data_IF_904427642752
#
_entry.id   IF_904427642752
#
_cell.length_a   1.000
_cell.length_b   1.000
_cell.length_c   1.000
_cell.angle_alpha   90.00
_cell.angle_beta   90.00
_cell.angle_gamma   90.00
#
_symmetry.space_group_name_H-M   'P 1'
#
loop_
_entity.id
_entity.type
_entity.pdbx_description
1 polymer ?
#
# COMPACT_ATOMS: atom_id res chain seq x y z
N UNK A 1 -6.16 13.13 -22.25
CA UNK A 1 -6.05 11.70 -22.83
C UNK A 1 -6.83 10.89 -22.18
N UNK A 2 -7.59 9.81 -23.24
CA UNK A 2 -7.94 8.88 -22.30
C UNK A 2 -6.72 7.57 -22.01
N UNK A 3 -6.40 6.95 -20.86
CA UNK A 3 -5.38 5.97 -20.66
C UNK A 3 -5.49 4.53 -20.76
N UNK A 4 -5.12 3.93 -21.80
CA UNK A 4 -5.19 2.65 -21.98
C UNK A 4 -4.10 1.62 -21.07
N UNK A 5 -4.81 0.81 -21.22
CA UNK A 5 -4.04 -0.17 -19.40
C UNK A 5 -3.68 -1.78 -19.99
N UNK A 6 -2.67 -2.16 -19.41
CA UNK A 6 -2.35 -3.46 -19.84
C UNK A 6 -2.78 -4.17 -18.63
N UNK A 7 -2.85 -5.66 -19.22
CA UNK A 7 -3.24 -6.75 -17.49
C UNK A 7 -3.03 -6.64 -16.64
N UNK A 8 -1.77 -6.39 -16.40
CA UNK A 8 -0.76 -6.14 -15.33
C UNK A 8 -1.23 -4.38 -14.10
N UNK A 9 -1.22 -3.55 -15.18
CA UNK A 9 -2.06 -2.09 -15.06
C UNK A 9 -3.68 -2.43 -14.10
N UNK A 10 -4.21 -3.50 -15.39
CA UNK A 10 -5.99 -3.65 -14.72
C UNK A 10 -5.97 -4.15 -13.58
N UNK A 11 -5.05 -5.00 -13.03
CA UNK A 11 -4.39 -5.43 -11.90
C UNK A 11 -4.32 -4.72 -10.90
N UNK A 12 -3.59 -3.80 -10.92
CA UNK A 12 -3.22 -2.44 -9.91
C UNK A 12 -3.91 -2.02 -9.36
N UNK A 13 -4.97 -1.17 -10.94
CA UNK A 13 -5.93 -0.56 -10.53
C UNK A 13 -7.37 -1.73 -9.81
N UNK A 14 -7.43 -2.35 -9.63
CA UNK A 14 -8.55 -3.23 -9.54
C UNK A 14 -8.45 -3.68 -7.88
N UNK A 15 -7.01 -3.87 -7.56
CA UNK A 15 -6.84 -4.00 -6.18
C UNK A 15 -6.92 -2.68 -5.47
N UNK A 16 -6.52 -1.61 -6.26
CA UNK A 16 -6.99 -0.37 -5.51
C UNK A 16 -8.13 0.16 -5.27
N UNK A 17 -8.95 -0.40 -5.84
CA UNK A 17 -10.44 0.05 -6.43
C UNK A 17 -11.40 -1.03 -5.81
N UNK A 18 -11.08 -2.42 -5.63
CA UNK A 18 -12.30 -3.58 -5.38
C UNK A 18 -13.25 -2.77 -4.21
N UNK A 19 -12.43 -2.29 -3.17
CA UNK A 19 -13.31 -1.98 -1.83
C UNK A 19 -13.69 -0.50 -1.76
N UNK A 20 -13.33 0.19 -2.92
CA UNK A 20 -13.57 2.04 -2.78
C UNK A 20 -15.33 2.20 -2.52
N UNK A 21 -16.34 1.35 -2.93
CA UNK A 21 -17.53 1.53 -2.44
C UNK A 21 -17.83 1.11 -0.92
N UNK A 22 -16.96 0.88 -0.48
CA UNK A 22 -17.25 0.88 1.20
C UNK A 22 -17.31 2.64 1.86
N UNK A 23 -16.23 3.06 1.04
CA UNK A 23 -16.54 4.83 1.32
C UNK A 23 -17.90 5.27 0.81
N UNK A 24 -18.42 4.95 -0.47
CA UNK A 24 -19.46 5.50 -1.45
C UNK A 24 -20.75 4.88 -0.51
N UNK A 25 -20.91 3.95 0.04
CA UNK A 25 -22.13 3.58 0.52
C UNK A 25 -22.24 3.70 2.17
N UNK A 26 -21.33 4.89 2.41
CA UNK A 26 -21.74 5.74 3.90
C UNK A 26 -22.54 6.25 3.76
N UNK A 27 -23.22 7.48 2.64
CA UNK A 27 -24.37 8.05 2.32
C UNK A 27 -24.84 7.40 1.97
N UNK A 28 -27.01 7.26 2.44
CA UNK A 28 -27.69 7.07 2.19
C UNK A 28 -28.11 8.46 1.00
N UNK A 29 -28.22 9.64 1.27
CA UNK A 29 -28.24 10.79 0.18
C UNK A 29 -27.46 10.43 -1.02
N UNK A 30 -26.29 10.57 -0.86
CA UNK A 30 -25.32 10.59 -1.77
C UNK A 30 -26.61 9.19 -2.81
N UNK A 31 -26.67 7.71 -2.44
CA UNK A 31 -27.33 6.93 -2.92
C UNK A 31 -28.23 7.29 -3.91
N UNK A 32 -29.36 8.06 -3.11
CA UNK A 32 -30.30 8.69 -3.63
C UNK A 32 -30.27 9.41 -4.47
N UNK A 33 -29.81 10.47 -4.47
CA UNK A 33 -29.07 11.80 -5.41
C UNK A 33 -28.64 10.65 -7.22
N UNK A 34 -27.86 10.03 -6.80
CA UNK A 34 -27.15 9.00 -7.89
C UNK A 34 -27.99 8.17 -8.35
N UNK A 35 -29.63 7.91 -8.35
CA UNK A 35 -30.40 6.87 -8.11
C UNK A 35 -29.84 5.58 -8.16
N UNK A 36 -28.99 5.06 -7.13
CA UNK A 36 -27.90 3.87 -6.86
C UNK A 36 -29.13 2.67 -6.41
N UNK A 37 -29.11 1.48 -6.95
CA UNK A 37 -30.81 0.52 -6.28
C UNK A 37 -29.78 -0.13 -5.84
N UNK A 38 -28.35 -0.88 -6.30
CA UNK A 38 -27.76 -1.69 -5.64
C UNK A 38 -26.52 -1.09 -4.82
N UNK A 39 -26.59 -1.36 -3.30
CA UNK A 39 -26.06 -0.80 -2.70
C UNK A 39 -24.92 -1.41 -1.58
N UNK A 40 -24.66 -2.57 -2.11
CA UNK A 40 -23.50 -3.23 -1.69
C UNK A 40 -22.25 -2.57 -2.50
N UNK A 41 -21.17 -2.78 -1.28
CA UNK A 41 -19.83 -2.31 -1.78
C UNK A 41 -18.88 -2.86 -3.36
N UNK A 42 -19.31 -4.25 -3.53
CA UNK A 42 -18.90 -4.34 -4.89
C UNK A 42 -19.82 -3.86 -5.91
N UNK A 43 -20.65 -3.36 -6.05
CA UNK A 43 -21.59 -2.57 -7.32
C UNK A 43 -21.37 -1.10 -7.27
N UNK A 44 -20.94 -0.62 -6.17
CA UNK A 44 -20.43 0.41 -6.00
C UNK A 44 -18.88 0.40 -6.54
N UNK A 45 -18.03 -0.37 -6.24
CA UNK A 45 -16.86 -0.24 -6.68
C UNK A 45 -17.16 -0.24 -8.41
N UNK A 46 -17.92 -0.94 -8.83
CA UNK A 46 -17.83 -0.94 -10.19
C UNK A 46 -18.73 0.40 -10.63
N UNK A 47 -19.70 0.77 -9.99
CA UNK A 47 -20.13 2.45 -9.84
C UNK A 47 -18.76 3.03 -10.44
N UNK A 48 -18.07 2.99 -9.00
CA UNK A 48 -16.96 4.20 -9.28
C UNK A 48 -16.01 3.75 -10.73
N UNK A 49 -15.79 2.28 -10.85
CA UNK A 49 -15.15 2.60 -12.31
C UNK A 49 -15.86 3.34 -13.38
N UNK A 50 -16.90 3.13 -13.68
CA UNK A 50 -17.88 3.52 -14.68
C UNK A 50 -17.94 4.60 -14.43
N UNK A 51 -17.49 5.66 -13.50
CA UNK A 51 -17.35 6.96 -12.54
C UNK A 51 -16.40 7.36 -13.59
N UNK A 52 -15.04 6.91 -13.50
CA UNK A 52 -13.54 7.18 -14.25
C UNK A 52 -13.68 6.77 -15.55
N UNK A 53 -14.69 6.19 -16.18
CA UNK A 53 -14.50 5.56 -17.85
C UNK A 53 -15.76 7.27 -17.97
N UNK A 54 -17.09 7.31 -17.75
CA UNK A 54 -17.82 8.36 -17.68
C UNK A 54 -17.01 10.33 -17.81
N UNK A 55 -16.21 10.51 -16.78
CA UNK A 55 -15.28 11.44 -16.77
C UNK A 55 -13.50 11.07 -17.77
N UNK A 56 -13.91 10.21 -18.48
CA UNK A 56 -12.48 10.03 -19.75
C UNK A 56 -10.90 9.80 -19.06
N UNK A 57 -11.08 9.46 -17.41
CA UNK A 57 -9.89 9.59 -17.22
C UNK A 57 -9.36 7.94 -17.57
N UNK A 58 -10.33 6.97 -17.96
CA UNK A 58 -9.80 5.47 -18.59
C UNK A 58 -10.61 5.08 -19.63
N UNK A 59 -10.08 4.26 -20.39
CA UNK A 59 -11.30 3.73 -21.34
C UNK A 59 -11.87 3.09 -20.93
N UNK A 60 -13.24 2.85 -21.66
CA UNK A 60 -14.56 1.45 -21.19
C UNK A 60 -13.72 0.00 -21.19
N UNK A 61 -13.98 -0.16 -20.04
CA UNK A 61 -12.79 -1.94 -18.95
C UNK A 61 -13.93 -2.68 -18.84
N UNK A 62 -14.65 -3.40 -19.35
CA UNK A 62 -15.09 -4.33 -18.50
C UNK A 62 -14.71 -5.02 -18.01
N UNK A 63 -13.47 -5.42 -18.39
CA UNK A 63 -12.21 -6.60 -17.56
C UNK A 63 -12.53 -5.64 -15.87
N UNK A 64 -12.20 -4.42 -15.49
CA UNK A 64 -11.76 -3.88 -14.92
C UNK A 64 -12.97 -4.15 -14.24
N UNK A 65 -14.38 -3.74 -14.70
CA UNK A 65 -15.33 -3.87 -13.95
C UNK A 65 -15.72 -4.91 -13.53
N UNK A 66 -15.65 -6.19 -14.05
CA UNK A 66 -15.38 -7.34 -13.45
C UNK A 66 -15.21 -7.75 -12.21
N UNK A 67 -13.90 -7.69 -12.62
CA UNK A 67 -13.21 -7.89 -11.31
C UNK A 67 -13.10 -6.81 -10.09
N UNK A 68 -13.69 -5.67 -10.31
CA UNK A 68 -13.98 -4.96 -9.00
C UNK A 68 -15.03 -5.51 -8.34
N UNK A 69 -16.18 -6.22 -9.17
CA UNK A 69 -17.56 -6.66 -8.87
C UNK A 69 -17.47 -7.98 -8.51
N UNK A 70 -16.72 -8.89 -8.60
CA UNK A 70 -16.32 -10.55 -8.28
C UNK A 70 -15.21 -10.02 -7.94
N UNK A 71 -14.38 -9.61 -6.64
CA UNK A 71 -13.50 -10.13 -5.60
C UNK A 71 -14.12 -10.93 -4.72
N UNK A 72 -15.37 -11.48 -4.20
CA UNK A 72 -15.70 -11.95 -2.95
C UNK A 72 -16.43 -13.57 -3.93
N UNK A 73 -16.21 -14.51 -2.72
CA UNK A 73 -16.27 -15.92 -3.35
C UNK A 73 -16.46 -16.39 -1.75
N UNK A 74 -18.07 -16.24 -0.98
CA UNK A 74 -18.34 -16.68 -0.18
C UNK A 74 -19.78 -16.96 -0.39
N UNK A 75 -20.40 -17.50 1.45
CA UNK A 75 -21.97 -18.40 1.13
C UNK A 75 -22.55 -17.47 1.11
N UNK A 76 -22.12 -15.72 1.81
CA UNK A 76 -23.13 -14.30 1.89
C UNK A 76 -22.61 -13.95 0.66
N UNK A 77 -22.39 -14.04 -0.41
CA UNK A 77 -22.45 -13.51 -1.78
C UNK A 77 -22.95 -14.32 -2.81
N UNK A 78 -23.96 -13.53 -3.56
CA UNK A 78 -24.14 -14.70 -4.83
C UNK A 78 -23.17 -15.24 -5.75
N UNK A 79 -23.57 -16.73 -6.15
CA UNK A 79 -22.83 -17.39 -6.71
C UNK A 79 -22.54 -16.89 -8.38
N UNK A 80 -23.19 -15.98 -8.51
CA UNK A 80 -22.87 -15.32 -9.90
C UNK A 80 -22.18 -14.44 -10.25
N UNK A 81 -22.02 -14.15 -9.02
CA UNK A 81 -20.99 -13.03 -8.61
C UNK A 81 -19.24 -13.25 -8.22
N UNK A 82 -19.27 -15.17 -7.89
CA UNK A 82 -18.19 -15.40 -7.88
C UNK A 82 -16.90 -15.21 -9.24
N UNK A 83 -15.79 -14.96 -8.43
CA UNK A 83 -14.98 -14.94 -9.85
C UNK A 83 -14.16 -16.41 -10.53
N UNK A 84 -14.63 -17.53 -9.23
CA UNK A 84 -14.86 -18.93 -10.45
C UNK A 84 -16.07 -19.06 -11.64
N UNK A 85 -16.93 -18.13 -11.22
CA UNK A 85 -18.33 -18.37 -12.17
C UNK A 85 -17.66 -17.72 -13.72
N UNK A 86 -16.71 -16.65 -13.84
CA UNK A 86 -16.64 -16.60 -14.98
C UNK A 86 -16.50 -16.89 -15.80
N UNK A 87 -16.78 -16.74 -16.77
CA UNK A 87 -16.15 -17.93 -18.53
C UNK A 87 -15.09 -17.79 -19.10
N UNK A 88 -14.67 -16.70 -19.07
CA UNK A 88 -13.42 -16.01 -19.81
C UNK A 88 -12.67 -16.63 -18.84
N UNK A 89 -11.51 -17.52 -19.24
CA UNK A 89 -10.41 -17.89 -18.02
C UNK A 89 -9.42 -17.41 -17.83
N UNK A 90 -9.06 -16.10 -18.86
CA UNK A 90 -7.85 -15.13 -18.20
C UNK A 90 -8.80 -14.09 -17.32
N UNK A 91 -9.84 -13.92 -16.99
CA UNK A 91 -10.12 -12.56 -16.46
C UNK A 91 -10.47 -13.21 -15.43
N UNK A 92 -10.84 -14.69 -15.03
CA UNK A 92 -11.56 -15.46 -13.99
C UNK A 92 -10.42 -15.47 -13.14
N UNK A 93 -9.14 -16.28 -13.83
CA UNK A 93 -7.78 -15.99 -12.93
C UNK A 93 -7.48 -14.52 -12.50
N UNK A 94 -7.50 -13.42 -13.42
CA UNK A 94 -7.26 -12.03 -13.01
C UNK A 94 -8.10 -11.58 -11.82
N UNK A 95 -9.01 -11.75 -11.58
CA UNK A 95 -10.47 -12.21 -10.46
C UNK A 95 -9.87 -12.40 -9.41
N UNK A 96 -9.94 -13.63 -9.82
CA UNK A 96 -9.09 -14.96 -8.19
C UNK A 96 -7.92 -14.25 -8.33
N UNK A 97 -7.15 -13.21 -8.45
CA UNK A 97 -5.78 -13.17 -8.07
C UNK A 97 -6.33 -11.37 -6.91
N UNK A 98 -7.34 -10.97 -7.25
CA UNK A 98 -8.05 -10.24 -6.24
C UNK A 98 -8.15 -10.25 -5.48
N UNK A 99 -9.04 -11.79 -5.41
CA UNK A 99 -10.00 -11.99 -4.48
C UNK A 99 -8.86 -12.69 -3.24
N UNK A 100 -7.60 -13.09 -3.78
CA UNK A 100 -6.68 -13.49 -3.23
C UNK A 100 -6.13 -12.44 -2.15
N UNK A 101 -5.91 -11.92 -2.84
CA UNK A 101 -5.36 -10.53 -2.73
C UNK A 101 -5.43 -9.73 -1.10
N UNK A 102 -7.05 -9.83 -1.93
CA UNK A 102 -8.24 -8.94 -0.41
C UNK A 102 -8.14 -9.74 0.69
N UNK A 103 -8.44 -11.41 0.47
CA UNK A 103 -8.07 -11.87 2.17
C UNK A 103 -6.87 -11.95 2.45
N UNK A 104 -5.08 -11.72 1.85
CA UNK A 104 -4.20 -12.28 2.32
C UNK A 104 -4.33 -10.70 2.90
N UNK A 105 -4.69 -9.51 2.69
CA UNK A 105 -4.64 -8.41 3.28
C UNK A 105 -5.46 -7.70 3.64
N UNK A 106 -6.45 -9.27 4.57
CA UNK A 106 -7.15 -9.10 5.46
C UNK A 106 -7.07 -10.47 6.43
N UNK A 107 -5.68 -11.01 6.44
CA UNK A 107 -5.55 -12.28 7.20
C UNK A 107 -5.19 -11.77 8.41
N UNK A 108 -5.25 -10.53 9.21
CA UNK A 108 -4.75 -10.27 10.27
C UNK A 108 -6.65 -10.37 11.08
N UNK A 109 -7.61 -10.39 10.58
CA UNK A 109 -8.64 -10.50 11.25
C UNK A 109 -9.15 -11.61 11.89
N UNK A 110 -9.88 -11.35 13.50
CA UNK A 110 -10.52 -12.24 14.27
C UNK A 110 -11.55 -12.44 13.86
N UNK A 111 -11.63 -14.02 13.80
CA UNK A 111 -13.55 -14.06 13.39
C UNK A 111 -14.41 -14.25 14.54
N UNK A 112 -13.82 -14.34 15.96
CA UNK A 112 -13.83 -14.54 17.43
C UNK A 112 -14.33 -12.88 17.66
N UNK A 113 -14.79 -11.97 17.47
CA UNK A 113 -15.03 -10.46 17.70
C UNK A 113 -15.54 -9.47 17.11
N UNK A 114 -16.59 -10.14 16.74
CA UNK A 114 -17.52 -9.27 15.82
C UNK A 114 -18.89 -8.78 16.42
N UNK A 115 -19.22 -7.33 16.06
CA UNK A 115 -19.80 -6.67 16.59
C UNK A 115 -21.15 -6.01 15.52
N UNK A 116 -22.38 -5.80 15.99
CA UNK A 116 -23.37 -4.91 14.88
C UNK A 116 -23.20 -3.76 15.14
N UNK A 117 -22.57 -3.25 14.15
CA UNK A 117 -22.93 -1.83 14.67
C UNK A 117 -23.15 -0.96 12.78
N UNK A 118 -23.60 0.57 13.14
CA UNK A 118 -23.94 0.81 12.23
C UNK A 118 -22.47 1.50 10.97
N UNK A 119 -22.72 0.40 10.25
CA UNK A 119 -21.16 0.89 9.50
C UNK A 119 -20.91 2.11 9.04
N UNK A 120 -21.67 2.70 8.42
CA UNK A 120 -21.85 3.93 7.90
C UNK A 120 -21.25 5.28 8.83
N UNK A 121 -21.59 4.93 10.00
CA UNK A 121 -20.85 6.38 11.12
C UNK A 121 -20.00 5.62 12.00
N UNK A 122 -19.54 4.24 12.10
CA UNK A 122 -18.19 3.96 12.71
C UNK A 122 -16.64 4.60 11.83
N UNK A 123 -16.28 5.15 12.94
CA UNK A 123 -15.12 5.72 12.63
C UNK A 123 -13.33 5.00 12.72
N UNK A 124 -12.64 5.14 12.43
CA UNK A 124 -11.61 4.54 12.67
C UNK A 124 -11.02 4.61 13.85
N UNK A 125 -10.45 4.03 14.75
CA UNK A 125 -9.95 3.95 15.92
C UNK A 125 -8.68 4.20 15.90
N UNK A 126 -8.16 5.09 17.22
CA UNK A 126 -6.80 5.05 17.12
C UNK A 126 -5.92 4.67 17.95
N UNK A 127 -5.23 3.63 17.32
CA UNK A 127 -4.13 2.84 17.94
C UNK A 127 -3.39 3.11 18.91
N UNK A 128 -2.88 4.13 19.37
CA UNK A 128 -2.91 4.75 20.77
C UNK A 128 -3.86 4.72 21.54
N UNK A 129 -4.86 4.83 21.33
CA UNK A 129 -6.00 4.15 22.25
C UNK A 129 -5.82 3.23 23.44
N UNK A 130 -4.94 2.48 22.94
CA UNK A 130 -5.09 0.83 23.13
C UNK A 130 -3.30 0.96 23.98
N UNK A 131 -2.74 1.87 24.19
CA UNK A 131 -1.60 1.83 25.11
C UNK A 131 -1.96 2.55 26.48
N UNK A 132 -1.75 1.73 27.07
CA UNK A 132 -2.11 2.03 28.75
C UNK A 132 -0.98 1.44 30.19
N UNK A 133 -0.63 2.57 30.62
CA UNK A 133 0.29 1.61 31.55
C UNK A 133 -0.33 0.84 32.90
N UNK A 134 -1.80 1.29 33.00
CA UNK A 134 -2.40 0.79 34.10
C UNK A 134 -3.28 -0.47 33.46
N UNK A 135 -3.25 -1.62 32.31
CA UNK A 135 -4.19 -3.00 32.55
C UNK A 135 -5.26 -2.76 31.94
N UNK A 136 -6.19 -1.61 32.17
CA UNK A 136 -7.45 -1.74 31.77
C UNK A 136 -7.37 -0.06 30.68
N UNK A 137 -8.22 -0.21 29.39
CA UNK A 137 -8.78 0.30 28.83
C UNK A 137 -9.88 0.57 28.49
N UNK A 138 -10.76 0.60 28.92
CA UNK A 138 -12.40 0.90 28.90
C UNK A 138 -13.10 1.48 26.96
N UNK A 139 -14.11 0.88 26.91
CA UNK A 139 -14.42 1.68 25.23
C UNK A 139 -14.56 2.94 25.46
N UNK A 140 -15.02 3.81 26.68
CA UNK A 140 -15.34 4.75 26.66
C UNK A 140 -14.03 5.73 26.46
N UNK A 141 -12.97 5.45 26.47
CA UNK A 141 -12.24 6.39 27.18
C UNK A 141 -10.86 6.23 25.45
N UNK A 142 -11.91 5.46 24.46
CA UNK A 142 -11.19 5.39 22.85
C UNK A 142 -11.07 6.90 21.86
N UNK A 143 -10.36 7.63 21.22
CA UNK A 143 -10.17 8.75 20.72
C UNK A 143 -10.20 7.78 19.23
N UNK A 144 -10.60 8.75 18.61
CA UNK A 144 -11.15 7.88 17.46
C UNK A 144 -10.82 9.11 16.45
N UNK A 145 -10.79 8.80 15.08
CA UNK A 145 -10.51 9.95 13.84
C UNK A 145 -12.18 10.25 13.06
N UNK A 146 -12.10 11.59 13.50
CA UNK A 146 -13.56 12.04 12.21
C UNK A 146 -13.40 12.06 10.93
N UNK A 147 -14.21 11.15 10.17
CA UNK A 147 -14.23 11.79 9.51
C UNK A 147 -14.14 12.52 7.92
N UNK A 148 -13.02 13.04 7.85
CA UNK A 148 -12.93 14.13 6.91
C UNK A 148 -11.43 14.21 6.50
N UNK A 149 -11.77 14.58 5.49
CA UNK A 149 -10.34 14.56 4.27
C UNK A 149 -8.98 14.69 5.13
N UNK A 150 -8.17 14.35 4.67
CA UNK A 150 -6.78 14.36 5.45
C UNK A 150 -6.20 16.08 5.55
N UNK A 151 -5.70 16.51 6.72
CA UNK A 151 -5.35 17.80 7.11
C UNK A 151 -4.38 18.25 8.51
N UNK A 152 -3.86 18.76 8.42
CA UNK A 152 -3.22 19.24 9.53
C UNK A 152 -4.05 19.57 10.85
N UNK A 153 -5.51 19.98 10.46
CA UNK A 153 -6.51 19.94 11.86
C UNK A 153 -7.11 18.73 11.95
N UNK A 154 -7.19 17.60 11.24
CA UNK A 154 -7.81 16.63 11.30
C UNK A 154 -7.08 15.14 11.68
N UNK A 155 -5.79 15.57 11.72
CA UNK A 155 -4.94 14.32 11.92
C UNK A 155 -4.88 13.74 13.66
N UNK A 156 -5.22 14.77 14.66
CA UNK A 156 -5.69 14.38 16.05
C UNK A 156 -6.73 13.49 16.43
N UNK A 157 -6.71 12.65 16.74
CA UNK A 157 -8.00 11.97 17.43
C UNK A 157 -8.72 12.65 18.60
N UNK A 158 -9.80 12.53 18.73
CA UNK A 158 -11.03 13.18 19.97
C UNK A 158 -11.74 12.42 20.32
N UNK A 159 -12.46 12.84 21.19
CA UNK A 159 -13.62 12.34 21.70
C UNK A 159 -14.79 12.59 20.23
N UNK A 160 -15.42 11.06 19.91
CA UNK A 160 -16.17 11.32 18.95
C UNK A 160 -17.83 11.83 18.68
N UNK A 161 -18.50 12.34 18.01
CA UNK A 161 -19.13 12.65 17.32
C UNK A 161 -19.55 12.07 15.91
N UNK A 162 -20.80 11.53 15.86
CA UNK A 162 -21.25 10.80 14.99
C UNK A 162 -21.24 11.34 13.59
N UNK A 163 -20.38 11.51 12.50
CA UNK A 163 -21.05 11.95 11.36
C UNK A 163 -22.02 12.13 10.41
N UNK A 164 -22.91 12.97 10.47
CA UNK A 164 -23.95 12.89 9.60
C UNK A 164 -24.30 12.96 8.55
N UNK A 165 -25.23 12.22 7.77
CA UNK A 165 -25.27 11.89 6.93
C UNK A 165 -25.30 13.38 5.50
N UNK A 166 -25.29 13.99 5.25
CA UNK A 166 -24.95 15.70 4.76
C UNK A 166 -23.49 15.83 5.13
N UNK A 167 -22.98 15.12 5.86
CA UNK A 167 -21.48 15.42 6.30
C UNK A 167 -20.61 14.69 5.29
N UNK A 168 -21.21 12.99 5.35
CA UNK A 168 -20.61 11.90 4.82
C UNK A 168 -20.75 12.60 2.84
N UNK A 169 -22.07 12.87 2.75
CA UNK A 169 -22.23 13.15 1.72
C UNK A 169 -21.69 13.99 0.86
N UNK A 170 -20.79 15.30 1.48
CA UNK A 170 -20.13 16.53 0.97
C UNK A 170 -18.92 15.62 0.93
N UNK A 171 -18.64 14.76 1.86
CA UNK A 171 -17.17 13.91 1.83
C UNK A 171 -16.87 13.16 0.77
N UNK A 172 -18.05 12.73 0.00
CA UNK A 172 -18.10 11.68 -1.05
C UNK A 172 -17.69 12.95 -2.21
N UNK A 173 -18.46 13.68 -2.44
CA UNK A 173 -18.80 14.59 -3.53
C UNK A 173 -17.61 14.98 -3.84
N UNK A 174 -16.99 15.75 -2.69
CA UNK A 174 -15.40 16.22 -3.01
C UNK A 174 -14.41 15.33 -3.19
N UNK A 175 -14.44 14.28 -3.00
CA UNK A 175 -13.76 13.08 -3.23
C UNK A 175 -13.84 12.82 -5.09
N UNK A 176 -15.09 12.83 -5.21
CA UNK A 176 -15.40 12.79 -6.65
C UNK A 176 -15.18 13.74 -7.43
N UNK A 177 -15.13 15.41 -7.02
CA UNK A 177 -15.15 16.21 -7.81
C UNK A 177 -13.54 16.12 -8.22
N UNK A 178 -12.93 15.99 -6.86
CA UNK A 178 -11.04 15.94 -7.06
C UNK A 178 -11.02 15.17 -7.74
N UNK A 179 -11.40 13.79 -7.72
CA UNK A 179 -11.05 12.30 -8.96
C UNK A 179 -11.05 13.04 -10.19
N UNK A 180 -12.36 13.48 -10.69
CA UNK A 180 -13.18 14.31 -11.95
C UNK A 180 -12.28 15.34 -12.33
N UNK A 181 -11.20 16.01 -11.48
CA UNK A 181 -10.26 17.07 -12.28
C UNK A 181 -8.95 16.65 -12.54
N UNK A 182 -8.45 15.12 -12.33
CA UNK A 182 -7.22 14.52 -12.36
C UNK A 182 -7.22 14.96 -14.13
N UNK A 183 -5.63 14.99 -14.09
CA UNK A 183 -4.98 15.39 -15.25
C UNK A 183 -3.85 14.62 -15.41
N UNK A 184 -3.87 13.21 -16.01
CA UNK A 184 -3.13 12.12 -16.34
C UNK A 184 -2.80 11.81 -17.77
N UNK A 185 -1.30 12.21 -17.97
CA UNK A 185 -1.35 11.44 -19.38
C UNK A 185 -0.14 10.50 -19.50
N UNK A 186 -0.69 9.33 -18.21
CA UNK A 186 0.29 8.19 -18.13
C UNK A 186 -0.80 7.35 -17.29
N UNK A 187 -0.21 5.90 -17.23
CA UNK A 187 -1.14 4.90 -15.95
C UNK A 187 -0.63 5.37 -14.57
N UNK A 188 0.85 5.51 -14.98
CA UNK A 188 1.27 5.79 -13.59
C UNK A 188 1.52 7.00 -12.33
N UNK A 189 0.44 7.81 -13.78
CA UNK A 189 0.71 9.57 -13.28
C UNK A 189 -1.12 9.13 -12.71
N UNK A 190 -2.30 8.61 -13.43
CA UNK A 190 -2.98 8.22 -13.26
C UNK A 190 -3.44 7.50 -11.72
N UNK A 191 -2.75 6.82 -11.80
CA UNK A 191 -2.99 5.71 -10.21
C UNK A 191 -2.46 6.06 -9.40
N UNK A 192 -0.97 7.08 -9.09
CA UNK A 192 -0.75 7.58 -8.72
C UNK A 192 -1.97 8.80 -7.69
N UNK A 193 -2.27 9.49 -8.52
CA UNK A 193 -3.22 10.26 -8.62
C UNK A 193 -4.56 9.70 -7.76
N UNK A 194 -4.74 8.89 -7.92
CA UNK A 194 -6.22 8.02 -7.57
C UNK A 194 -5.95 7.41 -6.44
N UNK A 195 -4.45 6.99 -5.59
CA UNK A 195 -3.64 6.80 -4.71
C UNK A 195 -4.16 7.85 -3.72
N UNK A 196 -3.20 8.76 -3.93
CA UNK A 196 -3.12 9.92 -3.19
C UNK A 196 -4.45 10.92 -2.92
N UNK A 197 -5.30 10.59 -4.09
CA UNK A 197 -7.02 11.14 -3.34
C UNK A 197 -7.80 9.69 -2.17
N UNK A 198 -7.31 8.80 -2.85
CA UNK A 198 -7.86 8.11 -2.20
C UNK A 198 -7.54 7.80 -0.33
N UNK A 199 -5.82 8.44 0.04
CA UNK A 199 -5.39 8.83 0.49
C UNK A 199 -5.90 9.27 1.36
N UNK A 200 -6.27 10.71 1.07
CA UNK A 200 -6.84 12.01 1.09
C UNK A 200 -8.23 11.89 2.64
N UNK A 201 -8.75 10.79 1.38
CA UNK A 201 -10.51 10.87 1.55
C UNK A 201 -10.82 9.45 2.19
N UNK A 202 -10.01 8.27 2.25
CA UNK A 202 -10.67 6.53 3.40
C UNK A 202 -9.24 6.89 4.12
N UNK A 203 -8.60 7.84 4.88
CA UNK A 203 -7.53 7.19 5.62
C UNK A 203 -8.09 6.91 7.31
N UNK A 204 -9.30 7.63 7.35
CA UNK A 204 -9.78 7.56 8.71
C UNK A 204 -11.13 6.76 8.54
N UNK A 205 -11.28 6.25 7.37
CA UNK A 205 -12.28 5.48 7.03
C UNK A 205 -11.86 3.80 7.81
N UNK A 206 -12.76 2.82 8.45
CA UNK A 206 -12.14 1.33 8.76
C UNK A 206 -12.26 0.84 7.30
N UNK A 207 -11.91 -0.13 7.53
CA UNK A 207 -11.88 -1.18 6.23
C UNK A 207 -12.92 -2.21 6.57
N UNK A 208 -12.61 -2.60 7.59
CA UNK A 208 -13.57 -3.16 8.78
C UNK A 208 -14.52 -2.83 9.46
N UNK A 209 -15.59 -2.89 9.90
CA UNK A 209 -16.37 -2.27 10.59
C UNK A 209 -17.30 -3.41 11.41
N UNK A 210 -17.18 -4.43 11.60
CA UNK A 210 -17.74 -5.21 12.58
C UNK A 210 -16.50 -5.82 13.66
N UNK A 211 -15.57 -5.05 13.38
CA UNK A 211 -14.25 -5.53 14.57
C UNK A 211 -15.11 -4.42 15.71
N UNK A 212 -14.37 -4.83 17.19
CA UNK A 212 -14.62 -4.19 18.59
C UNK A 212 -14.00 -2.88 18.44
N UNK A 213 -12.15 -2.76 17.72
CA UNK A 213 -11.35 -1.86 17.50
C UNK A 213 -11.03 -1.94 15.80
N UNK A 214 -11.25 -1.13 15.45
CA UNK A 214 -11.44 -0.94 13.81
C UNK A 214 -10.19 0.14 13.33
N UNK A 215 -9.29 -0.31 13.48
CA UNK A 215 -7.88 0.05 13.24
C UNK A 215 -7.06 0.31 11.79
N UNK A 216 -7.40 -0.27 10.94
CA UNK A 216 -6.95 -0.67 9.81
C UNK A 216 -7.95 0.13 8.36
N UNK A 217 -7.39 1.44 7.77
CA UNK A 217 -8.29 2.27 7.36
C UNK A 217 -8.29 1.03 5.99
N UNK A 218 -9.29 2.11 5.19
CA UNK A 218 -9.44 1.50 4.21
C UNK A 218 -8.32 2.06 2.77
N UNK A 219 -7.86 3.13 3.41
CA UNK A 219 -6.68 3.81 2.62
C UNK A 219 -5.24 2.48 2.42
N UNK A 220 -4.97 1.85 3.86
CA UNK A 220 -4.10 0.91 4.09
C UNK A 220 -4.13 -0.47 3.12
N UNK A 221 -5.63 -0.83 3.49
CA UNK A 221 -6.44 -2.04 2.84
C UNK A 221 -6.32 -2.14 1.38
N UNK A 222 -6.87 -1.21 0.52
CA UNK A 222 -6.96 -0.65 -0.47
C UNK A 222 -5.41 -0.88 -1.38
N UNK A 223 -4.38 -0.17 -0.54
CA UNK A 223 -2.87 -0.68 -1.27
C UNK A 223 -2.31 -1.32 -0.87
N UNK A 224 -2.37 -2.32 0.14
CA UNK A 224 -2.04 -3.34 0.22
C UNK A 224 -2.75 -4.49 -0.51
N UNK A 225 -3.33 -4.42 -0.96
CA UNK A 225 -4.60 -5.45 -1.57
C UNK A 225 -3.91 -5.34 -2.95
N UNK A 226 -3.98 -3.87 -3.72
CA UNK A 226 -3.22 -3.56 -4.90
C UNK A 226 -1.72 -4.23 -5.14
N UNK A 227 -1.05 -4.16 -3.43
CA UNK A 227 0.35 -4.41 -3.92
C UNK A 227 0.62 -5.82 -3.80
N UNK A 228 0.18 -6.71 -3.47
CA UNK A 228 -0.27 -8.16 -3.10
C UNK A 228 -0.81 -8.76 -4.33
N UNK A 229 -1.70 -7.86 -4.92
CA UNK A 229 -2.41 -8.49 -6.18
C UNK A 229 -1.09 -8.35 -7.27
N UNK A 230 -0.76 -8.08 -7.10
CA UNK A 230 0.17 -7.07 -8.61
C UNK A 230 1.34 -7.87 -8.16
N UNK A 231 1.72 -8.50 -6.84
CA UNK A 231 2.62 -9.36 -7.05
C UNK A 231 3.09 -10.91 -7.42
N UNK A 232 1.53 -11.26 -7.11
CA UNK A 232 1.16 -12.41 -7.49
C UNK A 232 0.93 -12.30 -8.68
N UNK A 233 0.42 -11.41 -9.17
CA UNK A 233 -0.03 -11.64 -10.95
C UNK A 233 1.97 -11.50 -11.85
N UNK A 234 2.60 -10.50 -11.52
CA UNK A 234 4.29 -10.67 -11.62
C UNK A 234 5.12 -11.99 -11.21
N UNK A 235 4.41 -12.45 -10.44
CA UNK A 235 5.44 -13.72 -10.34
C UNK A 235 4.68 -15.25 -11.02
N UNK A 236 3.27 -15.25 -10.91
CA UNK A 236 3.09 -16.31 -11.87
C UNK A 236 3.15 -15.84 -13.57
N UNK A 237 3.05 -14.60 -13.81
CA UNK A 237 3.27 -14.38 -15.69
C UNK A 237 5.05 -14.71 -15.77
N UNK A 238 5.99 -14.32 -14.53
CA UNK A 238 7.44 -14.93 -14.87
C UNK A 238 7.59 -16.48 -15.08
N UNK A 239 6.44 -17.53 -14.54
CA UNK A 239 6.76 -18.49 -14.20
C UNK A 239 6.16 -19.52 -15.63
N UNK A 240 5.10 -18.85 -15.73
CA UNK A 240 4.01 -19.48 -16.31
C UNK A 240 4.80 -18.79 -18.14
N UNK A 241 4.57 -20.12 -19.16
CA UNK A 241 4.81 -19.34 -20.55
C UNK A 241 3.25 -19.29 -21.17
N UNK A 242 1.95 -19.38 -20.58
CA UNK A 242 0.77 -18.67 -20.98
C UNK A 242 -0.24 -18.67 -19.52
N UNK A 243 0.05 -17.20 -18.89
CA UNK A 243 -1.52 -16.88 -17.81
C UNK A 243 -2.64 -17.56 -18.06
N UNK A 244 -2.69 -17.64 -18.87
CA UNK A 244 -4.42 -18.60 -19.44
C UNK A 244 -4.31 -19.81 -18.88
N UNK A 245 -3.33 -20.57 -18.89
CA UNK A 245 -3.34 -21.92 -18.91
C UNK A 245 -3.53 -22.26 -17.17
N UNK A 246 -3.02 -21.66 -16.85
CA UNK A 246 -3.11 -21.79 -15.01
C UNK A 246 -4.51 -21.99 -15.05
N UNK A 247 -4.65 -23.03 -13.86
CA UNK A 247 -5.84 -23.08 -12.66
C UNK A 247 -6.10 -22.08 -11.58
N UNK A 248 -6.94 -21.52 -11.59
CA UNK A 248 -7.40 -20.79 -10.49
C UNK A 248 -7.27 -21.24 -9.28
N UNK A 249 -7.31 -23.00 -9.37
CA UNK A 249 -7.55 -23.19 -7.69
C UNK A 249 -6.01 -23.47 -7.10
N UNK A 250 -4.99 -23.00 -7.98
CA UNK A 250 -3.90 -23.18 -7.85
C UNK A 250 -3.48 -21.80 -7.22
N UNK A 251 -3.53 -20.43 -7.49
CA UNK A 251 -3.90 -19.67 -6.36
C UNK A 251 -4.27 -19.99 -5.48
N UNK A 252 -5.68 -20.24 -5.22
CA UNK A 252 -6.64 -20.11 -3.41
C UNK A 252 -5.58 -21.31 -3.01
N UNK A 253 -5.31 -22.16 -3.38
CA UNK A 253 -4.73 -23.08 -2.49
C UNK A 253 -3.17 -23.35 -2.15
N UNK A 254 -2.32 -22.85 -2.82
CA UNK A 254 -1.03 -22.37 -2.90
C UNK A 254 -0.50 -21.20 -1.68
N UNK A 255 -1.26 -21.13 -0.41
CA UNK A 255 -0.93 -20.60 0.51
C UNK A 255 0.36 -20.14 1.32
N UNK A 256 0.90 -21.67 0.70
CA UNK A 256 2.89 -21.62 1.39
C UNK A 256 3.62 -21.37 0.05
N UNK A 257 3.15 -21.05 -1.10
CA UNK A 257 3.90 -20.69 -2.28
C UNK A 257 4.65 -19.08 -2.02
N UNK A 258 5.66 -18.72 -2.02
CA UNK A 258 6.73 -17.72 -1.79
C UNK A 258 6.18 -17.05 -2.92
N UNK A 259 5.57 -15.77 -2.87
CA UNK A 259 5.02 -15.17 -4.31
C UNK A 259 5.71 -14.17 -4.03
N UNK A 260 5.89 -13.55 -2.82
CA UNK A 260 6.51 -12.14 -2.16
C UNK A 260 7.81 -12.16 -1.97
N UNK A 261 8.80 -11.13 -2.53
CA UNK A 261 9.40 -10.33 -1.80
C UNK A 261 9.60 -9.03 -1.04
N UNK A 262 9.48 -9.43 0.31
CA UNK A 262 9.74 -8.30 1.33
C UNK A 262 11.34 -7.58 1.53
N UNK A 263 11.39 -6.26 0.68
CA UNK A 263 12.44 -5.56 0.43
C UNK A 263 12.42 -4.27 2.07
N UNK A 264 13.54 -4.86 2.63
CA UNK A 264 13.62 -3.57 3.89
C UNK A 264 14.81 -2.82 3.35
N UNK A 265 14.91 -1.75 2.92
CA UNK A 265 15.65 -0.26 3.29
C UNK A 265 15.82 0.38 4.32
N UNK A 266 17.34 0.34 5.08
CA UNK A 266 17.55 1.51 6.07
C UNK A 266 19.13 2.42 6.29
N UNK A 267 18.92 3.58 6.05
CA UNK A 267 20.24 4.32 6.07
C UNK A 267 20.73 4.26 7.12
N UNK A 268 21.69 4.10 7.20
CA UNK A 268 22.94 4.23 7.80
C UNK A 268 23.37 5.24 8.60
N UNK A 269 23.90 5.94 9.18
CA UNK A 269 25.08 6.99 9.58
C UNK A 269 24.09 7.95 9.90
N UNK A 270 22.57 7.90 10.18
CA UNK A 270 21.87 9.23 10.33
C UNK A 270 22.37 10.02 11.62
N UNK A 271 22.43 9.16 12.75
CA UNK A 271 22.75 9.97 14.06
C UNK A 271 24.14 11.04 13.75
N UNK A 272 25.32 10.43 13.41
CA UNK A 272 26.38 11.32 12.83
C UNK A 272 26.20 12.89 12.35
N UNK A 273 25.58 11.70 10.92
CA UNK A 273 25.43 12.93 10.06
C UNK A 273 24.23 13.69 10.64
N UNK A 274 23.00 14.06 11.25
CA UNK A 274 22.07 14.92 12.32
C UNK A 274 22.97 15.50 13.06
N UNK A 275 23.75 15.01 14.05
CA UNK A 275 24.85 16.26 15.05
C UNK A 275 25.91 16.26 14.83
N UNK A 276 26.52 15.88 13.84
CA UNK A 276 27.79 16.09 13.42
C UNK A 276 28.10 17.87 13.14
N UNK A 277 27.68 18.26 14.15
CA UNK A 277 27.22 20.28 13.36
C UNK A 277 29.02 21.00 14.02
N UNK A 278 29.55 21.17 13.50
CA UNK A 278 30.64 21.99 13.78
C UNK A 278 30.40 23.52 14.63
N UNK A 279 29.22 24.08 14.57
CA UNK A 279 29.33 25.06 15.27
C UNK A 279 27.48 25.31 15.67
N UNK A 280 27.42 26.16 17.25
CA UNK A 280 26.25 26.31 17.80
C UNK A 280 25.41 27.45 16.87
N UNK A 281 26.11 28.19 15.86
CA UNK A 281 25.53 29.30 15.28
C UNK A 281 24.68 28.82 14.57
N UNK A 282 22.95 28.97 14.52
CA UNK A 282 22.24 28.40 13.56
C UNK A 282 22.05 27.18 13.25
N UNK A 283 22.77 26.10 14.83
CA UNK A 283 22.43 24.43 14.95
C UNK A 283 21.16 24.36 14.76
N UNK A 284 19.97 25.12 15.44
CA UNK A 284 18.48 24.32 14.75
C UNK A 284 18.06 24.35 13.81
N UNK A 285 18.86 25.18 13.08
CA UNK A 285 18.24 25.09 11.69
C UNK A 285 18.82 24.16 10.67
N UNK A 286 19.98 23.70 11.00
CA UNK A 286 20.67 22.60 10.18
C UNK A 286 20.50 21.16 11.12
N UNK A 287 19.91 21.53 12.12
CA UNK A 287 19.68 20.06 12.79
C UNK A 287 18.25 19.89 11.99
N UNK A 288 17.13 21.00 11.82
CA UNK A 288 15.84 20.04 11.34
C UNK A 288 16.04 20.17 9.42
N UNK A 289 17.07 20.91 9.06
CA UNK A 289 17.50 20.87 7.57
C UNK A 289 17.80 19.28 6.91
N UNK A 290 18.56 18.65 8.28
CA UNK A 290 19.73 17.09 8.07
C UNK A 290 18.57 16.57 8.60
N UNK A 291 17.73 16.37 9.06
CA UNK A 291 16.29 15.67 9.65
C UNK A 291 15.54 15.66 8.14
N UNK A 292 15.29 16.48 7.92
CA UNK A 292 14.28 16.90 7.11
C UNK A 292 14.91 16.04 5.87
N UNK A 293 16.26 16.20 5.13
CA UNK A 293 16.75 15.56 4.17
C UNK A 293 16.90 14.11 4.21
N UNK A 294 17.75 13.62 5.59
CA UNK A 294 17.29 11.89 5.46
C UNK A 294 15.55 11.64 5.36
N UNK A 295 14.76 11.92 6.08
CA UNK A 295 13.38 11.58 5.19
C UNK A 295 13.53 11.71 3.83
N UNK A 296 14.07 13.00 3.03
CA UNK A 296 13.78 13.04 1.49
C UNK A 296 14.53 12.06 1.03
N UNK A 297 15.45 12.19 1.31
CA UNK A 297 16.52 10.96 0.86
C UNK A 297 15.68 9.18 1.01
N UNK A 298 15.00 9.15 2.31
CA UNK A 298 14.80 7.64 2.65
C UNK A 298 13.55 7.74 1.10
N UNK A 299 12.76 8.83 0.61
CA UNK A 299 11.46 8.76 -0.09
C UNK A 299 12.42 8.53 -1.25
N UNK A 300 13.34 9.34 -1.99
CA UNK A 300 13.90 9.22 -3.74
C UNK A 300 14.24 7.73 -3.11
N UNK A 301 15.13 7.08 -2.68
CA UNK A 301 15.85 5.65 -2.57
C UNK A 301 14.67 5.01 -2.83
N UNK A 302 13.45 4.82 -1.52
CA UNK A 302 12.31 4.67 -2.57
C UNK A 302 11.60 3.96 -3.55
N UNK A 303 11.66 5.62 -4.04
CA UNK A 303 11.13 5.63 -5.16
C UNK A 303 11.89 5.18 -6.42
N UNK A 304 13.25 5.49 -6.46
CA UNK A 304 14.05 4.77 -7.42
C UNK A 304 14.27 3.55 -7.51
N UNK A 305 13.71 2.85 -6.09
CA UNK A 305 13.63 1.67 -6.28
C UNK A 305 12.67 1.10 -6.95
N UNK A 306 11.20 0.95 -6.74
CA UNK A 306 10.42 0.97 -7.24
C UNK A 306 10.21 1.21 -8.91
N UNK A 307 10.31 2.56 -9.16
CA UNK A 307 11.01 2.54 -10.56
C UNK A 307 11.90 1.81 -11.46
N UNK A 308 12.82 1.15 -10.90
CA UNK A 308 13.74 0.78 -11.28
C UNK A 308 13.27 -1.09 -11.48
N UNK A 309 13.02 -1.61 -10.64
CA UNK A 309 11.74 -2.55 -10.36
C UNK A 309 10.87 -2.59 -11.09
N UNK A 310 9.90 -1.42 -11.54
CA UNK A 310 8.86 -1.60 -12.44
C UNK A 310 7.85 -1.89 -11.42
N UNK A 311 7.80 -1.45 -10.39
CA UNK A 311 6.67 -1.59 -8.96
C UNK A 311 5.69 -0.67 -9.11
N UNK A 312 4.51 -0.60 -8.88
CA UNK A 312 3.82 0.64 -8.26
C UNK A 312 4.12 1.46 -6.91
N UNK A 313 3.82 2.64 -6.64
CA UNK A 313 3.86 3.72 -5.40
C UNK A 313 3.24 2.69 -4.46
N UNK A 314 1.77 1.52 -4.52
CA UNK A 314 0.94 0.82 -3.41
C UNK A 314 2.11 -0.05 -2.75
N UNK A 315 3.43 -0.37 -3.57
CA UNK A 315 4.50 -1.12 -3.61
C UNK A 315 5.29 -0.94 -1.90
N UNK A 316 5.13 0.31 -1.57
CA UNK A 316 6.23 0.82 -0.88
C UNK A 316 4.71 0.57 0.53
N UNK A 317 5.27 -0.39 0.94
CA UNK A 317 4.30 -0.52 2.28
C UNK A 317 4.04 0.95 3.27
N UNK A 318 5.42 0.80 3.72
CA UNK A 318 5.83 2.27 4.68
C UNK A 318 7.05 2.86 4.35
N UNK A 319 7.17 4.29 4.64
CA UNK A 319 8.81 4.80 4.57
C UNK A 319 8.14 5.74 5.16
N UNK A 320 9.34 5.53 6.55
CA UNK A 320 9.88 6.74 7.39
C UNK A 320 11.16 7.11 7.41
N UNK A 321 11.62 7.85 7.79
CA UNK A 321 13.01 8.74 8.22
C UNK A 321 13.73 7.69 8.50
N UNK A 322 14.62 7.55 7.80
CA UNK A 322 15.65 6.71 7.41
C UNK A 322 15.44 4.96 7.27
N UNK A 323 14.18 4.59 6.70
CA UNK A 323 13.53 3.06 6.61
C UNK A 323 12.68 2.83 6.15
N UNK A 324 12.27 2.28 5.28
CA UNK A 324 11.28 1.87 4.52
C UNK A 324 10.89 -0.01 4.13
N UNK A 325 9.97 -0.61 3.61
CA UNK A 325 9.83 -1.48 3.30
C UNK A 325 8.83 -1.58 2.09
N UNK A 326 9.51 -2.86 1.09
CA UNK A 326 8.87 -2.39 0.05
C UNK A 326 8.07 -4.33 -0.48
N UNK A 327 7.11 -4.11 -1.00
CA UNK A 327 6.44 -5.85 -1.04
C UNK A 327 7.05 -6.19 -2.63
N UNK A 328 7.42 -6.83 -3.40
CA UNK A 328 7.95 -7.57 -4.70
C UNK A 328 7.42 -9.09 -5.13
N UNK A 329 7.07 -8.78 -6.47
CA UNK A 329 7.36 -10.15 -6.66
C UNK A 329 8.68 -11.00 -6.09
N UNK A 330 8.25 -12.28 -6.12
CA UNK A 330 9.59 -13.47 -5.78
C UNK A 330 10.00 -13.91 -7.01
N UNK A 331 10.84 -13.43 -7.83
CA UNK A 331 11.32 -13.71 -8.98
C UNK A 331 12.86 -13.21 -8.85
N UNK A 332 13.03 -13.83 -10.18
CA UNK A 332 14.57 -13.61 -10.34
C UNK A 332 14.91 -12.15 -11.28
N UNK A 333 14.31 -11.97 -12.08
CA UNK A 333 14.47 -10.22 -12.26
C UNK A 333 14.45 -9.12 -11.32
N UNK A 334 13.69 -9.24 -10.24
CA UNK A 334 13.91 -8.56 -8.81
C UNK A 334 14.86 -8.44 -8.17
N UNK A 335 15.31 -10.06 -8.39
CA UNK A 335 16.26 -9.92 -7.35
C UNK A 335 17.69 -9.46 -7.81
N UNK A 336 17.88 -9.46 -9.02
CA UNK A 336 19.20 -9.33 -9.96
C UNK A 336 19.14 -8.15 -10.12
N UNK A 337 17.81 -7.37 -10.57
CA UNK A 337 17.64 -5.95 -10.73
C UNK A 337 18.57 -4.99 -9.32
N UNK A 338 17.71 -5.58 -8.25
CA UNK A 338 18.07 -5.05 -6.71
C UNK A 338 18.94 -4.66 -6.80
N UNK A 339 19.68 -5.98 -6.52
CA UNK A 339 21.52 -5.73 -6.04
C UNK A 339 22.02 -4.73 -6.78
N UNK A 340 22.18 -4.57 -8.64
CA UNK A 340 22.46 -3.60 -9.34
C UNK A 340 22.24 -2.62 -8.93
N UNK A 341 20.61 -2.23 -8.52
CA UNK A 341 20.47 -0.51 -7.92
C UNK A 341 20.83 0.01 -6.58
N UNK A 342 20.67 -1.50 -6.05
CA UNK A 342 21.84 -0.60 -4.55
C UNK A 342 23.15 -0.71 -4.54
N UNK A 343 23.64 -1.17 -5.08
CA UNK A 343 24.93 -1.34 -5.58
C UNK A 343 25.20 0.63 -5.95
N UNK A 344 24.59 1.27 -7.08
CA UNK A 344 24.43 2.15 -7.83
C UNK A 344 24.46 3.05 -6.79
N UNK A 345 23.41 3.10 -5.74
CA UNK A 345 23.49 3.71 -4.92
C UNK A 345 24.22 3.75 -3.59
N UNK A 346 24.72 2.75 -3.65
CA UNK A 346 25.73 3.19 -2.72
C UNK A 346 27.25 4.14 -3.12
N UNK A 347 27.30 3.31 -4.62
CA UNK A 347 28.37 4.42 -5.02
C UNK A 347 28.12 5.88 -5.32
N UNK A 348 26.80 6.45 -5.40
CA UNK A 348 26.32 7.70 -5.20
C UNK A 348 26.56 8.01 -3.81
N UNK A 349 26.01 7.60 -2.36
CA UNK A 349 26.47 7.89 -1.65
C UNK A 349 28.16 7.84 -1.21
N UNK A 350 28.28 6.92 -1.47
CA UNK A 350 29.93 7.12 -0.79
C UNK A 350 30.67 7.97 -1.58
N UNK A 351 29.98 8.42 -2.88
CA UNK A 351 31.09 10.04 -3.52
C UNK A 351 30.64 11.55 -3.20
N UNK A 352 29.09 11.18 -2.53
CA UNK A 352 28.36 12.22 -2.42
C UNK A 352 29.20 12.62 -0.10
N UNK A 353 28.79 11.95 0.28
CA UNK A 353 29.08 11.61 1.76
C UNK A 353 30.36 10.75 2.39
N UNK A 354 31.39 10.21 1.19
CA UNK A 354 32.07 9.88 2.11
C UNK A 354 32.08 8.86 2.97
N UNK A 355 31.27 8.42 3.15
CA UNK A 355 31.03 7.20 4.24
C UNK A 355 30.02 7.43 5.34
N UNK A 356 29.89 8.89 5.66
CA UNK A 356 28.88 9.02 6.50
C UNK A 356 27.26 8.76 6.49
N UNK A 357 26.70 8.27 4.86
CA UNK A 357 25.60 7.83 4.77
C UNK A 357 25.73 7.05 4.11
N UNK A 358 25.14 5.47 4.59
CA UNK A 358 25.47 4.18 3.95
C UNK A 358 23.96 3.50 3.53
N UNK A 359 23.13 2.83 2.41
CA UNK A 359 22.28 2.44 2.36
C UNK A 359 22.49 1.14 2.59
N UNK A 360 21.67 0.37 3.41
CA UNK A 360 21.51 -0.77 3.69
C UNK A 360 20.11 -0.59 3.05
N UNK A 361 20.77 -2.70 2.46
CA UNK A 361 19.10 -2.97 1.59
C UNK A 361 18.88 -4.64 2.20
N UNK A 362 18.22 -5.19 2.49
CA UNK A 362 18.27 -6.68 2.67
C UNK A 362 16.96 -7.44 2.31
N UNK A 363 16.23 -8.41 1.52
CA UNK A 363 14.90 -9.22 1.64
C UNK A 363 15.11 -10.32 2.27
N UNK A 364 13.79 -10.90 2.34
CA UNK A 364 12.99 -12.03 2.76
C UNK A 364 12.19 -12.69 1.61
N UNK A 365 12.46 -14.00 1.47
CA UNK A 365 10.83 -14.36 0.58
C UNK A 365 10.11 -14.61 1.88
N UNK A 366 8.80 -14.60 1.11
CA UNK A 366 7.25 -14.30 2.20
C UNK A 366 6.16 -15.27 0.79
N UNK A 367 5.78 -16.09 2.10
CA UNK A 367 4.42 -16.89 1.60
C UNK A 367 3.07 -16.28 1.74
N UNK A 368 1.95 -16.40 1.41
CA UNK A 368 0.59 -16.40 1.14
C UNK A 368 -0.06 -16.05 2.88
N UNK A 369 0.64 -17.24 4.03
CA UNK A 369 0.51 -17.09 4.94
C UNK A 369 1.48 -16.21 6.00
N UNK A 370 2.44 -15.78 5.63
CA UNK A 370 3.21 -14.91 6.64
C UNK A 370 2.78 -14.00 6.11
N UNK A 371 1.87 -13.14 5.30
CA UNK A 371 1.10 -12.11 5.56
C UNK A 371 0.02 -12.29 6.15
N UNK A 372 -0.30 -13.08 6.86
CA UNK A 372 -1.21 -12.68 8.44
C UNK A 372 -0.83 -12.77 9.42
N UNK A 373 -0.89 -13.55 10.35
CA UNK A 373 -0.53 -13.93 11.99
C UNK A 373 0.77 -13.74 12.06
N UNK A 374 1.55 -14.29 10.84
CA UNK A 374 3.09 -14.61 10.77
C UNK A 374 3.90 -13.60 10.42
N UNK A 375 3.67 -12.09 10.51
CA UNK A 375 4.25 -11.29 9.79
C UNK A 375 5.12 -10.50 10.75
N UNK A 376 4.72 -10.55 12.35
CA UNK A 376 5.55 -9.93 13.01
C UNK A 376 6.89 -11.17 13.18
N UNK A 377 6.98 -12.13 12.66
CA UNK A 377 8.05 -13.00 12.84
C UNK A 377 9.07 -12.11 11.83
N UNK A 378 8.28 -12.44 10.73
CA UNK A 378 8.86 -12.17 9.20
C UNK A 378 9.34 -10.48 8.94
N UNK A 379 8.86 -9.79 9.92
CA UNK A 379 9.18 -8.27 10.16
C UNK A 379 10.33 -8.56 11.14
N UNK A 380 10.51 -9.31 11.96
CA UNK A 380 11.67 -9.31 13.16
C UNK A 380 13.13 -10.27 12.31
N UNK A 381 12.76 -10.96 11.13
CA UNK A 381 13.37 -11.37 10.62
C UNK A 381 14.27 -10.72 9.99
N UNK A 382 13.99 -9.63 8.97
CA UNK A 382 14.34 -9.24 8.09
C UNK A 382 14.86 -7.52 9.13
N UNK A 383 14.43 -7.39 9.94
CA UNK A 383 15.11 -6.36 10.68
C UNK A 383 16.49 -6.65 11.43
N UNK A 384 16.39 -8.15 11.65
CA UNK A 384 17.59 -8.39 11.96
C UNK A 384 18.72 -8.90 10.85
N UNK A 385 18.64 -8.94 9.83
CA UNK A 385 19.29 -9.02 8.85
C UNK A 385 19.89 -7.62 8.31
N UNK A 386 18.96 -6.68 8.63
CA UNK A 386 19.21 -5.14 7.93
C UNK A 386 20.07 -4.79 9.24
N UNK A 387 20.10 -5.28 10.60
CA UNK A 387 21.20 -4.67 11.87
C UNK A 387 22.23 -5.60 11.46
N UNK A 388 22.56 -7.00 10.96
CA UNK A 388 23.47 -7.59 10.52
C UNK A 388 24.79 -7.29 9.74
N UNK A 389 23.74 -6.80 8.35
CA UNK A 389 24.14 -6.03 7.11
C UNK A 389 24.99 -5.06 7.33
N UNK A 390 24.65 -4.20 8.58
CA UNK A 390 25.82 -3.02 8.97
C UNK A 390 26.91 -3.14 9.18
N UNK A 391 27.33 -4.33 9.22
CA UNK A 391 28.64 -4.85 9.83
C UNK A 391 29.67 -5.07 8.61
N UNK A 392 29.22 -5.11 7.39
CA UNK A 392 29.42 -5.31 5.91
C UNK A 392 29.56 -4.24 5.35
N UNK A 393 29.29 -2.69 5.91
CA UNK A 393 29.53 -1.18 5.06
C UNK A 393 30.41 -1.32 4.27
N UNK A 394 30.36 -1.00 3.53
CA UNK A 394 31.38 -0.92 2.23
C UNK A 394 32.61 -2.25 1.73
N UNK A 395 31.70 -3.60 2.34
CA UNK A 395 32.56 -4.59 2.16
C UNK A 395 33.19 -4.34 0.79
N UNK A 396 31.90 -4.34 -0.50
CA UNK A 396 32.20 -4.21 -2.07
C UNK A 396 33.06 -4.05 -2.04
N UNK A 397 33.53 -2.62 -2.03
CA UNK A 397 34.20 -1.10 -1.84
C UNK A 397 35.73 -1.56 -1.27
N UNK A 398 35.93 -2.39 -0.36
CA UNK A 398 37.11 -3.00 -0.22
C UNK A 398 37.19 -4.43 -0.65
N UNK A 399 36.70 -4.99 -1.30
CA UNK A 399 37.31 -5.99 -1.78
C UNK A 399 37.36 -6.22 -3.14
N UNK A 400 37.16 -4.65 -4.08
CA UNK A 400 37.74 -4.09 -5.27
C UNK A 400 38.33 -3.58 -5.15
N UNK A 401 39.49 -3.12 -4.22
CA UNK A 401 40.13 -2.23 -3.36
C UNK A 401 40.17 -0.88 -3.98
N UNK A 402 38.18 -0.33 -4.38
CA UNK A 402 38.09 1.16 -4.58
C UNK A 402 38.50 2.07 -3.16
N UNK A 403 38.75 1.73 -2.42
CA UNK A 403 38.38 2.67 -0.73
C UNK A 403 40.10 2.97 -0.59
N UNK A 404 40.78 2.48 -0.84
CA UNK A 404 42.01 2.62 -0.65
C UNK A 404 42.86 3.48 -2.10
N UNK A 405 42.10 3.30 -3.05
CA UNK A 405 42.81 4.04 -4.52
C UNK A 405 42.71 5.98 -3.84
N UNK A 406 43.81 6.55 -3.82
CA UNK A 406 43.78 7.94 -3.24
C UNK A 406 43.24 8.91 -4.46
N UNK A 407 42.36 8.99 -4.19
CA UNK A 407 41.34 10.30 -4.77
C UNK A 407 42.34 11.87 -4.47
N UNK A 408 42.85 12.10 -5.62
CA UNK A 408 42.89 13.22 -5.80
C UNK A 408 41.84 13.98 -5.57
N UNK A 409 41.22 14.92 -5.06
CA UNK A 409 40.35 15.77 -4.39
C UNK A 409 40.79 16.80 -5.50
N UNK A 410 40.30 17.66 -6.31
CA UNK A 410 40.53 19.17 -7.08
C UNK A 410 39.50 20.07 -6.66
#
# INVERSE_FOLDING_TARGET
MIVEMSNREKIALAGLLHDIGKMLNRSTNFMNKNDIIKREHPYLSKWFVEYLERNFLIEKNRELEEMVLRHHESQFVPEELWPSKIEDRRLRRMATIISVADNYSSAERDEDNTTKRNFKTVPLDCLFSTVSLDKKIENSDKNRYHIAPFSYNNIFPSSFEENGDEELERHINNFLEEVRNIKAESFDTLYTALRELIKKYCWCIPSDTQKNFCDISLYDHLTTTSAIALSIYDYLDEKEEDFSKGTFVNIKNSKKEDYFLLIGGDISGIQSYIFGIKSTEGASKRLRFRSFFIKLLTDIISYKLIKELDLKISNIIIASSGKFFILAPNNQYIKSKLEKVVKEINNFLYREYLGDIFFNCSNIELSGEDLGLKFSKKYSEINDLLNENKFFKFADEVFENQLFEQKVFN
#
